data_IF_969104650323
#
_entry.id   IF_969104650323
#
_cell.length_a   1.000
_cell.length_b   1.000
_cell.length_c   1.000
_cell.angle_alpha   90.00
_cell.angle_beta   90.00
_cell.angle_gamma   90.00
#
_symmetry.space_group_name_H-M   'P 1'
#
loop_
_entity.id
_entity.type
_entity.pdbx_description
1 polymer ?
#
# COMPACT_ATOMS: atom_id res chain seq x y z
N UNK A 1 -35.01 8.25 15.73
CA UNK A 1 -35.36 9.45 16.80
C UNK A 1 -33.88 8.54 17.76
N UNK A 2 -32.36 9.15 17.40
CA UNK A 2 -31.44 9.87 19.07
C UNK A 2 -31.64 8.62 20.09
N UNK A 3 -30.14 9.03 20.41
CA UNK A 3 -28.91 9.62 20.63
C UNK A 3 -27.50 9.04 20.59
N UNK A 4 -26.72 8.39 19.36
CA UNK A 4 -25.21 8.41 20.68
C UNK A 4 -24.35 8.86 19.98
N UNK A 5 -23.98 9.03 21.28
CA UNK A 5 -23.44 10.26 21.62
C UNK A 5 -21.74 10.56 21.31
N UNK A 6 -20.99 11.32 21.08
CA UNK A 6 -19.49 11.89 20.76
C UNK A 6 -18.89 11.28 22.09
N UNK A 7 -17.85 10.56 21.93
CA UNK A 7 -16.90 10.12 22.75
C UNK A 7 -15.80 11.60 22.62
N UNK A 8 -15.56 12.16 23.43
CA UNK A 8 -14.10 12.82 23.52
C UNK A 8 -13.30 12.46 24.33
N UNK A 9 -11.65 11.65 23.84
CA UNK A 9 -10.98 11.31 24.85
C UNK A 9 -10.72 12.33 25.51
N UNK A 10 -10.32 12.83 26.86
CA UNK A 10 -10.26 13.82 27.78
C UNK A 10 -9.12 12.64 28.68
N UNK A 11 -7.50 13.07 28.32
CA UNK A 11 -7.00 12.45 28.89
C UNK A 11 -6.60 12.88 30.62
N UNK A 12 -6.87 11.83 31.53
CA UNK A 12 -6.65 12.58 33.05
C UNK A 12 -5.43 12.62 33.09
N UNK A 13 -4.86 13.55 33.76
CA UNK A 13 -3.36 13.93 34.69
C UNK A 13 -3.64 12.69 35.84
N UNK A 14 -2.82 12.31 36.78
CA UNK A 14 -2.57 11.57 37.20
C UNK A 14 -1.07 11.54 38.55
N UNK A 15 -1.75 12.28 39.95
CA UNK A 15 -0.65 12.62 40.77
C UNK A 15 0.49 11.46 40.75
N UNK A 16 2.03 12.00 41.08
CA UNK A 16 2.96 11.32 41.79
C UNK A 16 3.15 11.46 43.22
N UNK A 17 2.51 10.87 43.81
CA UNK A 17 3.19 10.20 45.06
C UNK A 17 2.00 8.73 45.80
N UNK A 18 2.99 8.21 46.02
CA UNK A 18 2.32 6.48 46.40
C UNK A 18 3.66 5.50 45.93
N UNK A 19 4.35 5.51 47.54
CA UNK A 19 5.69 4.25 47.15
C UNK A 19 4.69 3.11 48.10
N UNK A 20 5.09 1.99 47.43
CA UNK A 20 4.91 0.65 48.25
C UNK A 20 4.65 -0.77 46.65
N UNK A 21 5.90 -1.65 46.95
CA UNK A 21 6.37 -2.26 47.82
C UNK A 21 6.31 -3.94 47.69
N UNK A 22 7.55 -4.23 46.96
CA UNK A 22 8.12 -5.91 46.89
C UNK A 22 7.08 -6.86 45.97
N UNK A 23 7.63 -7.68 45.19
CA UNK A 23 8.00 -8.82 44.85
C UNK A 23 6.99 -9.69 44.16
N UNK A 24 6.85 -10.40 42.89
CA UNK A 24 7.50 -11.50 43.15
C UNK A 24 7.34 -12.36 41.16
N UNK A 25 8.32 -12.96 40.32
CA UNK A 25 8.08 -13.88 39.99
C UNK A 25 8.31 -13.70 38.34
N UNK A 26 9.21 -14.48 37.77
CA UNK A 26 8.95 -14.29 36.09
C UNK A 26 8.13 -15.99 35.32
N UNK A 27 8.62 -16.00 33.93
CA UNK A 27 8.30 -15.31 33.06
C UNK A 27 7.30 -15.79 31.51
N UNK A 28 7.56 -15.03 30.34
CA UNK A 28 6.88 -15.45 29.28
C UNK A 28 5.93 -14.47 28.51
N UNK A 29 6.52 -14.17 27.15
CA UNK A 29 5.67 -13.47 25.69
C UNK A 29 4.90 -12.22 26.01
N UNK A 30 5.36 -11.87 24.68
CA UNK A 30 4.80 -10.75 23.63
C UNK A 30 4.55 -9.71 24.20
N UNK A 31 4.92 -8.73 22.99
CA UNK A 31 4.40 -7.51 22.40
C UNK A 31 5.69 -6.21 22.85
N UNK A 32 6.80 -5.92 21.94
CA UNK A 32 8.18 -5.17 21.61
C UNK A 32 7.63 -4.84 20.38
N UNK A 33 6.43 -3.84 19.93
CA UNK A 33 6.86 -3.28 19.30
C UNK A 33 5.88 -1.73 19.53
N UNK A 34 6.64 -0.35 18.74
CA UNK A 34 6.42 1.14 19.05
C UNK A 34 6.13 1.06 20.72
N UNK A 35 7.28 1.71 20.92
CA UNK A 35 7.59 3.27 21.78
C UNK A 35 8.92 3.72 21.66
N UNK A 36 9.03 4.51 21.14
CA UNK A 36 10.21 5.34 21.04
C UNK A 36 9.81 6.95 20.32
N UNK A 37 9.72 7.75 20.94
CA UNK A 37 9.23 9.30 20.75
C UNK A 37 8.38 9.96 21.48
N UNK A 38 8.49 10.04 23.16
CA UNK A 38 7.72 11.01 23.33
C UNK A 38 8.26 10.89 24.95
N UNK A 39 9.13 12.06 24.70
CA UNK A 39 10.25 12.75 26.11
C UNK A 39 10.57 14.09 25.35
N UNK A 40 10.28 14.87 25.53
CA UNK A 40 10.49 16.10 25.69
C UNK A 40 9.23 16.88 25.76
N UNK A 41 9.23 18.15 26.97
CA UNK A 41 8.22 19.02 27.05
C UNK A 41 7.31 18.39 28.28
N UNK A 42 7.59 18.36 29.46
CA UNK A 42 6.58 18.92 30.59
C UNK A 42 7.72 19.48 31.67
N UNK A 43 7.44 20.44 32.55
CA UNK A 43 6.57 21.81 32.40
C UNK A 43 7.03 22.47 33.15
N UNK A 44 6.99 23.71 33.35
CA UNK A 44 7.26 25.51 34.10
C UNK A 44 6.28 25.23 34.98
N UNK A 45 6.75 25.96 36.58
CA UNK A 45 5.73 26.76 37.14
C UNK A 45 5.75 25.74 38.30
N UNK A 46 5.68 26.24 39.62
CA UNK A 46 5.21 26.59 40.81
C UNK A 46 5.91 26.28 42.10
N UNK A 47 6.59 27.50 42.55
CA UNK A 47 5.95 28.03 44.12
C UNK A 47 7.24 28.87 44.34
N UNK A 48 6.76 30.13 44.62
CA UNK A 48 7.60 31.13 45.72
C UNK A 48 7.25 31.24 47.02
N UNK A 49 8.59 31.20 47.60
CA UNK A 49 8.35 31.97 48.73
C UNK A 49 9.90 32.10 49.40
N UNK A 50 9.88 33.64 49.75
CA UNK A 50 10.72 33.70 51.09
C UNK A 50 11.83 35.35 50.25
N UNK A 51 11.63 36.27 50.49
CA UNK A 51 12.73 37.43 50.81
C UNK A 51 13.00 38.99 50.30
N UNK A 52 12.67 39.54 50.79
CA UNK A 52 13.05 40.76 51.20
C UNK A 52 13.91 42.10 50.66
N UNK A 53 13.92 43.20 49.62
CA UNK A 53 13.53 44.44 50.62
C UNK A 53 13.48 45.17 49.94
N UNK A 54 12.90 46.87 50.05
CA UNK A 54 12.94 47.84 49.38
C UNK A 54 12.74 48.60 48.13
N UNK A 55 11.47 49.36 47.74
CA UNK A 55 11.73 50.33 48.70
C UNK A 55 10.36 51.34 47.89
N UNK A 56 9.51 51.99 48.41
CA UNK A 56 8.14 53.15 47.83
C UNK A 56 8.54 54.51 47.94
N UNK A 57 7.88 55.28 47.82
CA UNK A 57 6.10 55.20 47.60
C UNK A 57 5.79 56.19 46.07
N UNK A 58 4.28 56.48 45.88
CA UNK A 58 3.69 57.23 45.54
C UNK A 58 3.35 56.65 44.01
N UNK A 59 1.50 56.99 43.48
CA UNK A 59 0.47 57.51 44.27
C UNK A 59 -0.83 57.28 43.74
N UNK A 60 -1.83 57.96 44.13
CA UNK A 60 -3.35 57.27 44.35
C UNK A 60 -3.96 57.77 43.01
N UNK A 61 -4.98 56.91 42.48
CA UNK A 61 -6.42 57.14 42.16
C UNK A 61 -6.76 58.35 40.87
N UNK A 62 -7.98 57.78 39.97
CA UNK A 62 -9.41 57.03 40.20
C UNK A 62 -9.16 56.52 38.97
N UNK A 63 -9.90 55.34 38.96
CA UNK A 63 -11.23 54.69 38.38
C UNK A 63 -11.99 55.29 37.30
N UNK A 64 -11.73 55.59 36.15
CA UNK A 64 -13.39 55.95 35.10
C UNK A 64 -13.60 54.53 34.49
N UNK A 65 -14.83 54.24 34.85
CA UNK A 65 -15.37 53.26 33.56
C UNK A 65 -15.96 53.91 32.33
N UNK A 66 -15.69 53.59 30.97
CA UNK A 66 -16.51 53.46 29.89
C UNK A 66 -15.53 53.76 28.99
N UNK A 67 -15.42 52.59 27.57
CA UNK A 67 -16.20 52.28 26.54
C UNK A 67 -15.32 51.37 26.08
N UNK A 68 -16.67 50.06 25.59
CA UNK A 68 -16.41 49.25 24.19
C UNK A 68 -15.58 49.43 23.19
N UNK A 69 -14.30 48.98 23.29
CA UNK A 69 -13.54 48.58 22.19
C UNK A 69 -13.60 47.58 21.54
N UNK A 70 -13.89 47.47 20.35
CA UNK A 70 -13.62 45.94 19.65
C UNK A 70 -11.96 45.71 19.94
N UNK A 71 -12.16 44.75 20.55
CA UNK A 71 -10.64 43.78 20.43
C UNK A 71 -10.05 43.59 19.38
N UNK A 72 -9.47 44.21 18.47
CA UNK A 72 -9.05 43.56 16.91
C UNK A 72 -8.32 42.34 17.74
N UNK A 73 -8.57 41.36 17.14
CA UNK A 73 -8.01 39.89 17.25
C UNK A 73 -6.56 39.94 16.44
N UNK A 74 -5.58 40.49 17.44
CA UNK A 74 -3.87 40.39 16.34
C UNK A 74 -3.75 39.00 15.82
N UNK A 75 -4.07 38.61 14.35
CA UNK A 75 -3.25 37.33 13.84
C UNK A 75 -2.16 36.38 14.96
N UNK A 76 -1.90 36.33 14.67
CA UNK A 76 -0.65 35.45 15.79
C UNK A 76 0.29 34.92 14.18
N UNK A 77 1.27 35.99 13.80
CA UNK A 77 2.12 35.23 12.90
C UNK A 77 2.74 34.17 12.42
N UNK A 78 2.34 33.51 13.66
CA UNK A 78 3.33 31.35 13.03
C UNK A 78 1.64 31.35 12.51
N UNK A 79 0.71 31.06 12.86
CA UNK A 79 -0.60 31.21 12.11
C UNK A 79 -0.71 31.76 10.77
N UNK A 80 -0.39 32.42 10.69
CA UNK A 80 -0.72 33.39 9.04
C UNK A 80 1.15 32.85 8.00
N UNK A 81 2.18 32.35 8.66
CA UNK A 81 3.26 31.85 8.32
C UNK A 81 2.88 30.41 7.98
N UNK A 82 1.96 29.67 8.82
CA UNK A 82 1.77 28.39 8.47
C UNK A 82 1.10 28.64 7.32
N UNK A 83 -0.07 29.11 7.19
CA UNK A 83 -1.10 28.90 6.71
C UNK A 83 -0.74 29.57 4.86
N UNK A 84 0.21 30.33 4.94
CA UNK A 84 0.86 30.72 3.24
C UNK A 84 2.02 29.21 2.82
N UNK A 85 2.54 28.96 3.73
CA UNK A 85 3.56 27.44 3.73
C UNK A 85 2.52 26.12 3.45
N UNK A 86 1.97 26.14 4.26
CA UNK A 86 1.06 24.66 4.28
C UNK A 86 0.18 24.51 2.75
N UNK A 87 -0.44 25.61 2.37
CA UNK A 87 -1.45 25.50 1.24
C UNK A 87 -0.55 25.21 -0.23
N UNK A 88 0.51 26.58 -0.15
CA UNK A 88 0.94 26.16 -1.57
C UNK A 88 1.97 24.53 -1.31
N UNK A 89 2.56 23.71 -0.60
CA UNK A 89 3.16 23.08 -0.70
C UNK A 89 1.95 21.70 -0.58
N UNK A 90 0.98 21.95 -0.08
CA UNK A 90 -0.38 20.66 0.23
C UNK A 90 -0.95 20.47 -1.56
N UNK A 91 -1.15 21.83 -1.88
CA UNK A 91 -1.59 21.91 -3.44
C UNK A 91 -0.48 20.76 -4.39
N UNK A 92 0.85 21.32 -4.05
CA UNK A 92 2.04 20.39 -4.87
C UNK A 92 2.31 19.47 -4.50
N UNK A 93 1.54 18.77 -3.46
CA UNK A 93 1.39 17.27 -2.70
C UNK A 93 0.44 16.70 -3.51
N UNK A 94 -0.52 16.69 -3.63
CA UNK A 94 -1.94 16.70 -4.49
C UNK A 94 -1.85 16.53 -5.45
N UNK A 95 -1.16 17.01 -6.42
CA UNK A 95 -0.75 16.96 -7.71
C UNK A 95 0.61 15.67 -7.77
N UNK A 96 1.33 16.06 -6.92
CA UNK A 96 1.99 14.94 -7.18
C UNK A 96 1.66 13.16 -7.08
N UNK A 97 0.91 13.29 -6.07
CA UNK A 97 -0.14 12.42 -5.42
C UNK A 97 -1.19 11.62 -6.37
N UNK A 98 -1.21 12.79 -7.67
CA UNK A 98 -2.54 12.63 -8.41
C UNK A 98 -3.66 12.36 -7.68
N UNK A 99 -3.77 13.00 -6.34
CA UNK A 99 -5.14 13.30 -6.17
C UNK A 99 -5.84 14.55 -6.27
N UNK A 100 -7.18 14.89 -7.29
CA UNK A 100 -7.72 16.19 -7.25
C UNK A 100 -8.62 16.35 -6.08
N UNK A 101 -7.94 17.62 -5.86
CA UNK A 101 -8.13 18.61 -4.76
C UNK A 101 -8.23 19.80 -5.01
N UNK A 102 -9.04 20.58 -4.42
CA UNK A 102 -9.60 21.68 -4.80
C UNK A 102 -10.47 22.62 -3.69
N UNK A 103 -9.65 23.85 -3.36
CA UNK A 103 -10.46 24.15 -2.42
C UNK A 103 -11.85 24.84 -2.84
N UNK A 104 -12.81 24.58 -1.87
CA UNK A 104 -14.54 24.43 -2.22
C UNK A 104 -14.91 25.45 -1.60
N UNK A 105 -14.47 25.97 -0.14
CA UNK A 105 -15.20 27.60 0.40
C UNK A 105 -13.87 27.80 1.45
N UNK A 106 -14.33 29.11 1.23
CA UNK A 106 -13.72 30.16 2.30
C UNK A 106 -15.06 30.65 3.22
N UNK A 107 -15.23 29.98 4.58
CA UNK A 107 -15.64 30.37 5.77
C UNK A 107 -15.58 31.98 6.46
N UNK A 108 -16.62 32.86 5.77
CA UNK A 108 -16.66 34.29 5.96
C UNK A 108 -16.65 34.23 7.98
N UNK A 109 -16.81 33.89 8.43
CA UNK A 109 -16.78 33.55 10.43
C UNK A 109 -16.41 33.67 11.42
N UNK A 110 -14.75 33.93 10.94
CA UNK A 110 -13.88 34.17 11.36
C UNK A 110 -12.34 34.81 11.14
N UNK A 111 -11.78 35.69 11.80
CA UNK A 111 -10.87 36.65 10.86
C UNK A 111 -9.63 35.31 10.20
N UNK A 112 -9.66 35.84 8.96
CA UNK A 112 -8.93 35.14 8.06
C UNK A 112 -9.32 34.10 7.19
N UNK A 113 -10.40 32.95 7.74
CA UNK A 113 -11.32 32.30 7.43
C UNK A 113 -10.48 30.87 7.13
N UNK A 114 -11.58 29.69 8.11
CA UNK A 114 -10.83 28.11 7.66
C UNK A 114 -11.44 28.02 6.07
N UNK A 115 -10.11 27.01 5.59
CA UNK A 115 -10.22 26.96 3.69
C UNK A 115 -10.68 25.10 3.90
N UNK A 116 -11.65 25.44 3.05
CA UNK A 116 -12.17 23.98 2.89
C UNK A 116 -11.61 23.38 1.81
N UNK A 117 -10.38 21.97 1.83
CA UNK A 117 -9.97 21.51 0.67
C UNK A 117 -10.89 19.87 0.36
N UNK A 118 -11.31 19.82 -0.16
CA UNK A 118 -11.84 18.68 -1.36
C UNK A 118 -11.07 17.22 -1.79
N UNK A 119 -10.27 16.30 -1.07
CA UNK A 119 -9.37 15.60 -1.85
C UNK A 119 -9.78 14.55 -2.51
N UNK A 120 -9.80 14.38 -3.61
CA UNK A 120 -10.64 13.11 -4.48
C UNK A 120 -9.56 11.87 -4.15
N UNK A 121 -9.66 11.06 -3.61
CA UNK A 121 -8.88 9.92 -3.46
C UNK A 121 -9.37 8.47 -4.62
N UNK A 122 -8.21 8.26 -5.57
CA UNK A 122 -8.56 7.73 -6.49
C UNK A 122 -8.81 6.24 -5.64
N UNK A 123 -9.78 5.26 -6.90
CA UNK A 123 -10.35 4.26 -6.48
C UNK A 123 -8.99 3.03 -5.72
N UNK A 124 -9.19 1.92 -4.82
CA UNK A 124 -8.09 1.46 -4.49
C UNK A 124 -6.55 1.97 -3.85
N UNK A 125 -6.59 3.42 -3.66
CA UNK A 125 -5.55 3.96 -2.76
C UNK A 125 -6.30 4.03 -1.39
N UNK A 126 -5.91 3.32 -0.63
CA UNK A 126 -6.49 3.39 1.24
C UNK A 126 -6.61 4.82 1.51
N UNK A 127 -7.78 5.27 1.84
CA UNK A 127 -8.15 6.14 2.69
C UNK A 127 -7.35 6.78 3.69
N UNK A 128 -6.94 5.70 4.79
CA UNK A 128 -6.38 5.91 6.18
C UNK A 128 -4.72 6.60 5.48
N UNK A 129 -3.99 5.89 4.21
CA UNK A 129 -3.19 6.17 4.59
C UNK A 129 -2.98 7.31 3.33
N UNK A 130 -4.30 8.23 2.50
CA UNK A 130 -4.07 9.86 2.29
C UNK A 130 -4.19 10.04 3.85
N UNK A 131 -4.91 10.08 4.35
CA UNK A 131 -4.82 10.59 5.90
C UNK A 131 -3.70 10.80 6.40
N UNK A 132 -2.45 9.70 6.28
CA UNK A 132 -1.16 9.85 7.44
C UNK A 132 -0.35 10.44 6.44
N UNK A 133 -0.51 10.65 4.89
CA UNK A 133 0.06 11.20 3.73
C UNK A 133 -0.14 13.23 4.12
N UNK A 134 -1.23 13.25 4.33
CA UNK A 134 -1.48 14.60 4.55
C UNK A 134 -1.43 14.69 6.27
N UNK A 135 -1.03 14.02 7.13
CA UNK A 135 -0.77 14.22 8.06
C UNK A 135 0.93 14.75 8.57
N UNK A 136 1.63 14.25 7.80
CA UNK A 136 3.22 14.44 7.56
C UNK A 136 3.29 15.30 6.91
N UNK A 137 2.18 15.75 5.81
CA UNK A 137 3.06 17.46 4.82
C UNK A 137 2.40 18.54 6.52
N UNK A 138 1.70 17.89 7.12
CA UNK A 138 0.81 18.96 7.87
C UNK A 138 1.85 19.68 8.97
N UNK A 139 2.22 18.30 9.20
CA UNK A 139 3.67 18.20 10.26
C UNK A 139 5.09 18.63 10.08
N UNK A 140 5.35 18.69 8.87
CA UNK A 140 6.65 18.82 8.14
C UNK A 140 6.27 20.58 8.35
N UNK A 141 5.35 21.63 8.06
CA UNK A 141 5.03 23.08 8.06
C UNK A 141 4.91 23.38 9.99
N UNK A 142 5.09 22.21 10.97
CA UNK A 142 4.70 23.06 12.16
C UNK A 142 3.84 22.96 12.63
N UNK A 143 2.11 22.72 11.92
CA UNK A 143 1.00 22.66 12.08
C UNK A 143 0.71 21.02 13.13
N UNK A 144 -0.46 21.15 13.37
CA UNK A 144 -0.99 20.38 13.82
C UNK A 144 -2.73 20.11 13.08
N UNK A 145 -3.06 18.47 13.83
CA UNK A 145 -4.39 18.18 13.63
C UNK A 145 -5.08 17.93 14.63
N UNK A 146 -5.59 19.11 14.68
CA UNK A 146 -6.44 19.29 16.09
C UNK A 146 -7.56 18.02 16.15
N UNK A 147 -8.28 17.59 14.94
CA UNK A 147 -9.38 17.12 14.76
C UNK A 147 -9.36 16.04 13.34
N UNK A 148 -9.96 14.93 14.01
CA UNK A 148 -10.38 13.90 13.08
C UNK A 148 -11.81 13.17 13.41
N UNK A 149 -12.07 13.44 11.96
CA UNK A 149 -13.64 12.83 12.12
C UNK A 149 -13.66 11.83 10.85
N UNK A 150 -14.10 10.51 11.04
CA UNK A 150 -13.95 9.77 10.30
C UNK A 150 -15.92 9.46 9.71
N UNK A 151 -16.39 9.45 8.79
CA UNK A 151 -17.93 8.72 8.42
C UNK A 151 -18.00 7.37 7.73
N UNK A 152 -18.55 6.49 8.48
CA UNK A 152 -18.77 4.96 8.10
C UNK A 152 -20.24 4.86 7.36
N UNK A 153 -20.93 5.62 7.54
CA UNK A 153 -22.08 5.80 6.09
C UNK A 153 -21.50 6.00 4.41
N UNK A 154 -20.96 4.47 3.99
CA UNK A 154 -20.80 4.73 2.84
C UNK A 154 -19.46 4.40 2.41
N UNK A 155 -18.42 4.87 1.35
CA UNK A 155 -17.26 4.83 1.29
C UNK A 155 -16.40 5.48 2.15
N UNK A 156 -15.57 5.37 2.83
CA UNK A 156 -15.08 5.89 3.89
C UNK A 156 -14.01 7.16 3.41
N UNK A 157 -14.85 8.39 4.65
CA UNK A 157 -14.49 10.01 4.18
C UNK A 157 -13.55 10.21 5.47
N UNK A 158 -12.64 10.44 5.43
CA UNK A 158 -12.00 11.44 6.83
C UNK A 158 -12.16 12.49 6.54
N UNK A 159 -12.07 13.38 7.45
CA UNK A 159 -12.49 15.13 7.91
C UNK A 159 -11.62 15.27 8.67
N UNK A 160 -10.33 15.73 8.26
CA UNK A 160 -8.77 16.64 9.10
C UNK A 160 -9.10 17.91 9.41
N UNK A 161 -9.17 18.62 10.73
CA UNK A 161 -9.02 19.90 10.78
C UNK A 161 -7.40 19.86 11.30
N UNK A 162 -7.38 20.88 10.71
CA UNK A 162 -5.42 21.30 10.96
C UNK A 162 -5.03 22.70 11.05
N UNK A 163 -4.12 23.17 11.47
CA UNK A 163 -3.90 24.37 11.61
C UNK A 163 -2.36 24.29 12.70
N UNK A 164 -2.54 25.88 13.28
CA UNK A 164 -0.69 26.26 14.05
C UNK A 164 -1.08 27.19 14.89
N UNK A 165 -0.19 27.23 15.79
CA UNK A 165 -0.48 27.99 16.92
C UNK A 165 -2.19 28.14 17.97
N UNK A 166 -2.44 27.00 18.09
CA UNK A 166 -3.95 26.49 18.82
C UNK A 166 -5.39 26.86 17.82
N UNK A 167 -4.71 27.47 16.57
CA UNK A 167 -5.77 27.88 16.20
C UNK A 167 -5.86 26.93 14.38
N UNK A 168 -7.01 26.69 14.23
CA UNK A 168 -7.95 25.37 13.32
C UNK A 168 -7.72 26.54 11.80
N UNK A 169 -6.84 26.36 10.65
CA UNK A 169 -6.97 27.15 9.15
C UNK A 169 -7.53 26.68 8.11
N UNK A 170 -7.35 25.28 8.35
CA UNK A 170 -7.90 24.48 6.99
C UNK A 170 -8.81 23.22 7.43
N UNK A 171 -9.48 23.15 7.01
CA UNK A 171 -10.18 21.70 7.06
C UNK A 171 -10.09 20.74 5.62
N UNK A 172 -10.02 19.29 5.74
CA UNK A 172 -9.45 18.82 4.47
C UNK A 172 -10.48 17.24 4.70
N UNK A 173 -11.31 17.32 3.72
CA UNK A 173 -12.09 15.73 3.69
C UNK A 173 -11.61 15.30 2.44
N UNK A 174 -11.10 13.94 3.24
CA UNK A 174 -10.52 12.95 1.90
C UNK A 174 -11.72 11.80 1.89
N UNK A 175 -11.88 11.66 0.52
CA UNK A 175 -12.74 10.35 -0.05
C UNK A 175 -12.47 10.02 -1.21
N UNK A 176 -12.96 8.35 -0.76
CA UNK A 176 -12.80 8.15 -2.84
C UNK A 176 -13.34 8.49 -3.31
N UNK A 177 -12.82 9.01 -4.66
CA UNK A 177 -13.81 9.11 -5.75
C UNK A 177 -13.83 7.97 -6.84
N UNK A 178 -15.34 7.52 -7.02
CA UNK A 178 -15.08 6.45 -8.73
C UNK A 178 -14.37 7.13 -9.56
N UNK A 179 -14.59 8.14 -9.93
CA UNK A 179 -14.59 9.04 -11.56
C UNK A 179 -12.89 9.81 -11.30
N UNK A 180 -12.29 9.24 -9.97
CA UNK A 180 -10.75 9.40 -10.50
C UNK A 180 -9.86 7.78 -10.55
N UNK A 181 -10.03 8.20 -11.62
CA UNK A 181 -9.12 6.73 -12.48
C UNK A 181 -8.59 6.39 -12.13
N UNK A 182 -7.66 5.16 -11.67
CA UNK A 182 -6.27 4.96 -10.97
C UNK A 182 -5.82 5.48 -12.47
N UNK A 183 -4.40 5.76 -12.18
CA UNK A 183 -3.33 6.08 -13.57
C UNK A 183 -3.08 5.08 -14.40
N UNK A 184 -3.42 3.64 -13.83
CA UNK A 184 -3.37 2.39 -14.37
C UNK A 184 -3.20 1.34 -13.43
N UNK A 185 -3.37 -0.16 -13.97
CA UNK A 185 -3.37 -1.12 -12.85
C UNK A 185 -1.68 -1.63 -13.07
N UNK A 186 -1.46 -2.58 -12.33
CA UNK A 186 0.14 -3.43 -12.29
C UNK A 186 -0.56 -4.65 -11.16
N UNK A 187 -0.28 -5.81 -12.56
CA UNK A 187 -0.62 -6.72 -11.45
C UNK A 187 0.73 -7.35 -11.44
N UNK A 188 1.45 -7.78 -10.19
CA UNK A 188 2.56 -8.47 -9.56
C UNK A 188 2.24 -9.62 -9.48
N UNK A 189 3.47 -10.96 -10.17
CA UNK A 189 3.52 -12.22 -10.07
C UNK A 189 5.22 -12.48 -9.68
N UNK A 190 4.97 -13.59 -8.56
CA UNK A 190 6.18 -13.88 -7.93
C UNK A 190 6.27 -15.82 -8.38
N UNK A 191 7.20 -15.97 -9.64
CA UNK A 191 7.45 -17.04 -9.70
C UNK A 191 8.19 -17.83 -9.00
N UNK A 192 8.59 -19.27 -9.40
CA UNK A 192 9.27 -20.14 -8.41
C UNK A 192 8.96 -20.91 -6.92
N UNK A 193 7.87 -19.81 -6.57
CA UNK A 193 7.87 -20.44 -5.19
C UNK A 193 7.72 -22.48 -5.25
N UNK A 194 7.95 -22.55 -3.95
CA UNK A 194 8.10 -24.06 -3.80
C UNK A 194 9.29 -24.87 -3.21
N UNK A 195 10.71 -23.92 -3.88
CA UNK A 195 11.48 -25.11 -3.26
C UNK A 195 12.21 -24.16 -2.49
N UNK A 196 12.15 -23.16 -1.95
CA UNK A 196 12.74 -21.59 -0.98
C UNK A 196 11.69 -22.47 0.25
N UNK A 197 12.07 -22.12 1.80
CA UNK A 197 11.86 -22.31 2.90
C UNK A 197 11.13 -21.06 3.10
N UNK A 198 10.00 -21.97 4.21
CA UNK A 198 8.82 -20.61 4.36
C UNK A 198 9.49 -19.55 4.63
N UNK A 199 10.55 -19.37 5.66
CA UNK A 199 11.02 -18.33 6.39
C UNK A 199 11.23 -16.88 5.00
N UNK A 200 12.10 -17.67 3.73
CA UNK A 200 12.09 -17.46 2.39
C UNK A 200 10.87 -16.97 1.59
N UNK A 201 10.29 -17.57 1.60
CA UNK A 201 9.00 -17.15 0.47
C UNK A 201 7.71 -17.22 0.93
N UNK A 202 7.40 -17.48 2.29
CA UNK A 202 6.18 -17.26 2.80
C UNK A 202 5.84 -15.45 3.54
N UNK A 203 6.95 -14.69 3.63
CA UNK A 203 6.60 -13.55 3.55
C UNK A 203 6.31 -13.07 2.56
N UNK A 204 6.66 -13.48 1.15
CA UNK A 204 5.50 -12.66 0.00
C UNK A 204 3.90 -12.73 0.10
N UNK A 205 3.41 -13.94 0.93
CA UNK A 205 2.10 -14.36 0.89
C UNK A 205 1.46 -12.73 2.35
N UNK A 206 2.65 -12.76 2.98
CA UNK A 206 2.35 -11.91 4.45
C UNK A 206 2.32 -10.08 3.57
N UNK A 207 2.78 -10.02 2.32
CA UNK A 207 2.62 -8.32 2.11
C UNK A 207 1.46 -8.09 2.14
N UNK A 208 1.24 -6.75 2.31
CA UNK A 208 -0.57 -6.63 2.07
C UNK A 208 -0.55 -5.78 0.79
N UNK A 209 -0.33 -6.32 -0.58
CA UNK A 209 -0.59 -5.84 -1.44
C UNK A 209 -0.65 -7.44 -1.97
N UNK A 210 -2.05 -7.15 -2.95
CA UNK A 210 -2.82 -7.88 -3.76
C UNK A 210 -1.79 -9.02 -4.75
N UNK A 211 -0.75 -9.41 -4.36
CA UNK A 211 0.20 -10.49 -5.40
C UNK A 211 -0.38 -11.45 -5.91
N UNK A 212 0.48 -11.66 -6.82
CA UNK A 212 -0.06 -13.54 -7.33
C UNK A 212 1.44 -14.13 -7.23
N UNK A 213 1.03 -15.26 -7.09
CA UNK A 213 1.90 -16.60 -6.71
C UNK A 213 1.91 -17.51 -7.96
N UNK A 214 2.57 -17.83 -8.22
CA UNK A 214 3.06 -19.17 -9.22
C UNK A 214 4.05 -20.32 -8.65
N UNK A 215 3.77 -21.19 -8.41
CA UNK A 215 4.17 -22.79 -7.88
C UNK A 215 4.40 -23.55 -8.69
N UNK A 216 5.65 -23.62 -8.52
CA UNK A 216 6.50 -25.02 -9.46
C UNK A 216 5.75 -26.10 -8.47
N UNK A 217 5.49 -27.51 -9.53
CA UNK A 217 4.57 -28.74 -9.06
C UNK A 217 4.91 -29.29 -8.36
N UNK A 218 6.59 -29.73 -8.29
CA UNK A 218 7.68 -30.10 -7.51
C UNK A 218 8.17 -29.64 -6.10
N UNK A 219 7.75 -28.39 -6.09
CA UNK A 219 8.65 -27.92 -5.03
C UNK A 219 8.24 -28.68 -3.65
N UNK A 220 9.47 -28.73 -2.88
CA UNK A 220 9.24 -29.88 -1.33
C UNK A 220 8.13 -28.26 -0.27
N UNK A 221 8.07 -27.42 -0.57
CA UNK A 221 7.55 -26.54 0.15
C UNK A 221 5.99 -25.62 -0.34
N UNK A 222 5.81 -26.54 -1.32
CA UNK A 222 4.33 -26.03 -2.44
C UNK A 222 3.06 -26.23 -1.28
N UNK A 223 3.07 -27.14 -1.11
CA UNK A 223 1.86 -27.29 -0.09
C UNK A 223 1.16 -26.20 1.10
N UNK A 224 2.86 -25.95 1.50
CA UNK A 224 2.57 -25.05 2.47
C UNK A 224 2.39 -23.49 2.26
N UNK A 225 3.08 -23.25 1.38
CA UNK A 225 3.47 -21.87 0.74
C UNK A 225 1.93 -21.67 0.70
N UNK A 226 1.20 -22.67 -0.53
CA UNK A 226 -0.05 -22.28 -1.10
C UNK A 226 -1.26 -22.18 0.11
N UNK A 227 -1.36 -23.29 1.40
CA UNK A 227 -1.83 -22.71 2.31
C UNK A 227 -1.88 -21.47 3.28
N UNK A 228 0.08 -21.04 3.19
CA UNK A 228 -0.02 -19.63 3.36
C UNK A 228 -0.44 -18.51 2.63
N UNK A 229 -0.20 -18.79 1.12
CA UNK A 229 -0.55 -17.67 0.08
C UNK A 229 -2.37 -17.52 0.15
N UNK A 230 -3.11 -18.75 0.41
CA UNK A 230 -4.33 -18.70 0.80
C UNK A 230 -4.79 -17.77 2.07
N UNK A 231 -4.50 -17.96 3.37
CA UNK A 231 -4.86 -17.12 4.19
C UNK A 231 -4.43 -15.72 4.02
N UNK A 232 -3.32 -15.52 3.06
CA UNK A 232 -2.87 -14.42 2.89
C UNK A 232 -3.75 -14.02 1.14
N UNK A 233 -4.77 -14.52 1.11
CA UNK A 233 -5.81 -13.97 0.05
C UNK A 233 -4.74 -13.53 -1.08
N UNK A 234 -3.44 -14.64 -1.73
CA UNK A 234 -3.26 -14.07 -2.70
C UNK A 234 -3.73 -15.06 -4.23
N UNK A 235 -3.73 -14.53 -4.84
CA UNK A 235 -4.22 -15.43 -6.29
C UNK A 235 -2.72 -16.39 -6.54
N UNK A 236 -3.42 -17.74 -6.57
CA UNK A 236 -2.35 -18.79 -7.01
C UNK A 236 -2.11 -19.23 -8.71
N UNK A 237 -1.34 -19.64 -8.42
CA UNK A 237 -1.10 -19.72 -10.04
C UNK A 237 0.14 -21.43 -10.17
N UNK A 238 -0.49 -22.40 -10.93
CA UNK A 238 0.46 -23.48 -11.30
C UNK A 238 1.65 -22.49 -12.45
N UNK A 239 3.28 -22.72 -11.74
CA UNK A 239 4.59 -22.01 -12.57
C UNK A 239 4.18 -23.40 -13.68
N UNK A 240 4.00 -23.73 -14.64
CA UNK A 240 3.96 -25.41 -15.31
C UNK A 240 5.37 -25.13 -15.97
N UNK A 241 6.46 -26.30 -15.63
CA UNK A 241 7.39 -26.22 -16.09
C UNK A 241 7.35 -27.08 -18.05
N UNK A 242 8.42 -26.41 -18.39
CA UNK A 242 7.90 -26.55 -19.63
C UNK A 242 9.27 -26.32 -20.90
N UNK A 243 9.88 -26.98 -21.62
CA UNK A 243 11.20 -27.40 -21.98
C UNK A 243 11.79 -25.64 -22.73
N UNK A 244 12.95 -25.72 -22.04
CA UNK A 244 13.60 -24.59 -22.36
C UNK A 244 14.07 -24.78 -24.07
N UNK A 245 14.49 -24.24 -25.34
CA UNK A 245 15.36 -24.14 -26.47
C UNK A 245 16.44 -24.54 -26.12
N UNK A 246 17.57 -23.98 -25.27
CA UNK A 246 19.01 -24.12 -25.11
C UNK A 246 18.83 -25.41 -23.22
N UNK A 247 19.03 -26.54 -23.97
CA UNK A 247 19.21 -28.03 -23.29
C UNK A 247 20.04 -27.76 -21.51
N UNK A 248 20.71 -26.60 -21.55
CA UNK A 248 21.89 -25.92 -20.65
C UNK A 248 21.13 -25.75 -19.45
N UNK A 249 20.13 -25.31 -19.19
CA UNK A 249 19.06 -25.71 -17.78
C UNK A 249 18.49 -26.36 -17.07
N UNK A 250 19.33 -27.06 -15.92
CA UNK A 250 18.66 -28.23 -15.23
C UNK A 250 16.74 -27.87 -15.44
N UNK A 251 16.24 -29.31 -15.94
CA UNK A 251 14.78 -28.98 -15.88
C UNK A 251 14.15 -29.82 -14.65
N UNK A 252 12.97 -29.14 -14.58
CA UNK A 252 12.45 -29.50 -13.22
C UNK A 252 11.42 -30.92 -13.39
N UNK A 253 11.69 -31.31 -12.61
CA UNK A 253 10.92 -32.88 -12.58
C UNK A 253 9.80 -32.54 -13.43
N UNK A 254 9.35 -34.05 -14.51
CA UNK A 254 8.40 -33.39 -15.17
C UNK A 254 8.23 -32.55 -16.37
N UNK A 255 9.31 -31.99 -16.39
CA UNK A 255 8.43 -30.76 -17.55
C UNK A 255 8.25 -31.40 -18.65
N UNK A 256 7.37 -30.97 -19.38
CA UNK A 256 6.56 -30.59 -20.34
C UNK A 256 7.36 -30.59 -21.58
N UNK A 257 8.05 -31.76 -22.55
CA UNK A 257 8.97 -31.45 -23.28
C UNK A 257 8.12 -31.80 -24.73
N UNK A 258 8.45 -31.25 -25.75
CA UNK A 258 8.06 -31.30 -27.36
C UNK A 258 8.22 -32.43 -27.75
N UNK A 259 9.04 -33.41 -26.99
CA UNK A 259 9.09 -35.19 -27.87
C UNK A 259 7.86 -35.57 -27.15
N UNK A 260 7.25 -35.29 -26.37
CA UNK A 260 5.80 -35.63 -25.42
C UNK A 260 4.64 -36.34 -26.34
N UNK A 261 3.61 -37.22 -26.41
CA UNK A 261 2.78 -37.46 -27.25
C UNK A 261 1.52 -36.24 -26.16
N UNK A 262 0.38 -36.45 -27.16
CA UNK A 262 -0.81 -35.37 -26.73
C UNK A 262 -1.19 -35.90 -25.07
N UNK A 263 -1.49 -37.20 -25.08
CA UNK A 263 -2.17 -37.53 -24.03
C UNK A 263 -1.55 -37.90 -23.07
N UNK A 264 0.31 -37.45 -22.89
CA UNK A 264 1.29 -37.52 -22.18
C UNK A 264 1.33 -35.74 -21.55
N UNK A 265 1.05 -35.27 -22.51
CA UNK A 265 1.49 -33.62 -22.27
C UNK A 265 0.39 -33.03 -21.39
N UNK A 266 -1.19 -34.13 -22.08
CA UNK A 266 -2.47 -33.55 -20.78
C UNK A 266 -2.57 -34.23 -19.78
N UNK A 267 -1.78 -35.56 -19.41
CA UNK A 267 -1.96 -35.99 -18.25
C UNK A 267 -1.36 -35.65 -17.27
N UNK A 268 -0.04 -34.96 -18.28
CA UNK A 268 0.73 -34.71 -16.82
C UNK A 268 0.45 -33.24 -16.78
N UNK A 269 0.01 -32.08 -17.97
CA UNK A 269 -0.73 -30.83 -17.22
C UNK A 269 -1.60 -30.94 -16.07
N UNK A 270 -2.62 -32.11 -16.57
CA UNK A 270 -3.52 -32.38 -15.01
C UNK A 270 -2.71 -33.03 -13.89
N UNK A 271 -2.16 -33.28 -13.94
CA UNK A 271 -1.43 -33.81 -12.58
C UNK A 271 -0.76 -32.49 -11.73
N UNK A 272 0.19 -31.70 -12.11
CA UNK A 272 0.67 -30.19 -12.23
C UNK A 272 -0.64 -29.89 -11.48
N UNK A 273 -1.58 -29.93 -12.11
CA UNK A 273 -3.03 -28.57 -11.79
C UNK A 273 -3.50 -28.83 -10.42
N UNK A 274 -2.96 -30.57 -10.59
CA UNK A 274 -3.83 -31.21 -9.22
C UNK A 274 -2.65 -30.81 -7.53
N UNK A 275 -1.50 -30.69 -8.15
CA UNK A 275 -0.38 -30.63 -7.08
C UNK A 275 -0.60 -29.39 -6.21
N UNK A 276 -1.57 -28.39 -6.72
CA UNK A 276 -0.75 -27.05 -6.50
C UNK A 276 -2.50 -26.91 -6.36
N UNK A 277 -3.27 -27.18 -4.94
CA UNK A 277 -4.66 -26.87 -4.50
C UNK A 277 -5.16 -25.59 -5.09
N UNK A 278 -6.40 -25.09 -5.62
CA UNK A 278 -6.67 -23.76 -5.54
C UNK A 278 -6.08 -22.74 -6.22
N UNK A 279 -5.38 -23.40 -7.68
CA UNK A 279 -5.33 -22.64 -8.62
C UNK A 279 -6.02 -22.36 -9.56
N UNK A 280 -6.35 -21.18 -9.99
CA UNK A 280 -7.24 -20.58 -11.17
C UNK A 280 -6.44 -20.06 -11.64
N UNK A 281 -5.24 -20.24 -12.55
CA UNK A 281 -4.57 -19.70 -13.66
C UNK A 281 -2.90 -20.49 -13.37
N UNK A 282 -2.54 -20.34 -14.68
CA UNK A 282 -1.00 -21.23 -15.14
C UNK A 282 -0.54 -20.02 -15.30
N UNK A 283 0.74 -19.98 -15.37
CA UNK A 283 1.78 -19.30 -15.91
C UNK A 283 3.00 -20.63 -16.28
N UNK A 284 3.95 -20.24 -17.71
CA UNK A 284 4.74 -21.11 -17.95
C UNK A 284 5.83 -20.76 -17.36
N UNK A 285 7.00 -22.23 -16.74
CA UNK A 285 8.07 -21.58 -15.86
C UNK A 285 9.11 -22.49 -17.37
N UNK A 286 10.26 -21.67 -17.75
CA UNK A 286 10.92 -21.61 -19.04
C UNK A 286 10.27 -21.53 -20.07
N UNK A 287 10.11 -22.47 -20.87
CA UNK A 287 9.51 -22.79 -21.94
C UNK A 287 9.86 -22.46 -23.35
N UNK A 288 10.81 -21.92 -23.38
CA UNK A 288 11.13 -21.17 -24.86
C UNK A 288 11.10 -21.52 -26.04
N UNK A 289 11.10 -23.67 -25.86
CA UNK A 289 10.83 -24.07 -26.73
C UNK A 289 9.29 -24.55 -27.41
N UNK A 290 9.01 -24.65 -25.75
CA UNK A 290 7.78 -25.71 -25.65
C UNK A 290 6.35 -25.09 -25.90
N UNK A 291 6.55 -23.29 -26.12
CA UNK A 291 5.53 -22.08 -25.89
C UNK A 291 5.82 -22.01 -27.63
N UNK A 292 6.33 -22.41 -28.24
CA UNK A 292 6.63 -22.27 -29.85
C UNK A 292 5.76 -23.26 -30.69
N UNK A 293 6.12 -24.29 -29.98
CA UNK A 293 5.06 -25.40 -30.61
C UNK A 293 3.60 -25.43 -30.68
N UNK A 294 2.96 -25.51 -31.45
CA UNK A 294 1.43 -25.07 -31.42
C UNK A 294 0.90 -26.28 -30.85
N UNK A 295 1.20 -27.54 -31.12
CA UNK A 295 0.63 -28.97 -30.89
C UNK A 295 0.85 -29.01 -29.48
N UNK A 296 2.02 -28.59 -28.65
CA UNK A 296 2.20 -28.98 -27.31
C UNK A 296 1.96 -28.12 -26.49
N UNK A 297 0.97 -26.44 -27.19
CA UNK A 297 0.51 -25.36 -26.47
C UNK A 297 -0.95 -26.12 -26.66
N UNK A 298 -1.41 -26.23 -27.64
CA UNK A 298 -2.61 -26.86 -27.90
C UNK A 298 -3.27 -28.29 -26.44
N UNK A 299 -2.53 -29.06 -26.71
CA UNK A 299 -2.48 -30.49 -25.80
C UNK A 299 -2.68 -29.25 -24.07
N UNK A 300 -1.53 -28.49 -23.47
CA UNK A 300 -1.58 -27.85 -22.39
C UNK A 300 -3.03 -27.30 -22.47
N UNK A 301 -3.25 -26.54 -23.19
CA UNK A 301 -4.28 -25.48 -22.70
C UNK A 301 -5.39 -25.99 -23.40
N UNK A 302 -5.80 -27.22 -23.54
CA UNK A 302 -6.75 -27.79 -23.24
C UNK A 302 -7.33 -28.52 -22.34
N UNK A 303 -6.73 -28.67 -21.22
CA UNK A 303 -6.57 -29.20 -19.59
C UNK A 303 -6.61 -27.80 -18.81
N UNK A 304 -6.18 -26.35 -19.41
CA UNK A 304 -5.98 -25.40 -19.02
C UNK A 304 -7.90 -24.78 -19.18
N UNK A 305 -8.17 -24.86 -20.14
CA UNK A 305 -10.00 -24.79 -20.94
C UNK A 305 -10.66 -25.51 -19.83
N UNK A 306 -10.27 -27.20 -19.60
CA UNK A 306 -11.56 -27.57 -19.79
C UNK A 306 -11.64 -27.80 -17.99
N UNK A 307 -10.28 -26.84 -17.25
CA UNK A 307 -10.82 -26.43 -15.68
C UNK A 307 -11.33 -25.11 -15.71
N UNK A 308 -11.22 -24.20 -17.00
CA UNK A 308 -11.95 -23.14 -16.52
C UNK A 308 -11.03 -21.91 -16.21
N UNK A 309 -9.72 -22.73 -16.14
CA UNK A 309 -8.37 -21.34 -15.57
C UNK A 309 -7.86 -20.38 -16.80
N UNK A 310 -7.29 -19.19 -16.55
CA UNK A 310 -6.63 -18.85 -17.18
C UNK A 310 -5.36 -18.66 -17.25
N UNK A 311 -4.95 -18.20 -18.71
CA UNK A 311 -3.23 -18.14 -19.06
C UNK A 311 -2.58 -17.04 -19.00
N UNK A 312 -1.53 -16.62 -17.89
CA UNK A 312 -0.60 -16.31 -18.48
C UNK A 312 0.75 -16.49 -19.23
N UNK A 313 1.29 -15.91 -20.04
CA UNK A 313 2.42 -16.59 -20.86
C UNK A 313 3.27 -15.28 -20.19
N UNK A 314 4.26 -16.09 -19.57
CA UNK A 314 5.50 -15.46 -18.98
C UNK A 314 6.48 -14.87 -20.46
N UNK A 315 6.37 -15.27 -21.77
CA UNK A 315 6.80 -14.37 -23.25
C UNK A 315 8.48 -14.60 -22.43
N UNK A 316 8.68 -15.81 -22.34
CA UNK A 316 10.37 -16.30 -22.43
C UNK A 316 10.93 -16.21 -23.54
N UNK A 317 9.93 -16.19 -24.52
CA UNK A 317 10.59 -16.04 -26.13
C UNK A 317 9.77 -15.62 -27.14
N UNK A 318 10.44 -14.51 -27.49
CA UNK A 318 9.97 -14.06 -28.14
C UNK A 318 8.65 -14.06 -29.90
N UNK A 319 9.76 -15.40 -29.59
CA UNK A 319 8.21 -16.67 -30.76
C UNK A 319 7.65 -17.26 -30.51
N UNK A 320 6.99 -16.66 -28.73
CA UNK A 320 5.70 -17.59 -28.02
C UNK A 320 4.44 -17.30 -29.32
N UNK A 321 3.60 -18.33 -28.84
CA UNK A 321 2.82 -18.34 -29.58
C UNK A 321 1.56 -19.14 -28.72
N UNK A 322 1.79 -19.27 -27.45
CA UNK A 322 1.38 -19.52 -25.93
C UNK A 322 -0.02 -19.05 -25.64
N UNK A 323 0.18 -17.16 -25.68
CA UNK A 323 -0.77 -16.30 -25.94
C UNK A 323 -1.90 -16.48 -26.66
N UNK A 324 -1.50 -16.56 -28.29
CA UNK A 324 -2.29 -16.52 -29.16
C UNK A 324 -2.88 -17.53 -29.32
N UNK A 325 -2.79 -18.86 -29.36
CA UNK A 325 -2.96 -19.86 -29.11
C UNK A 325 -3.54 -20.02 -27.65
N UNK A 326 -4.05 -19.63 -26.77
CA UNK A 326 -5.05 -19.72 -25.41
C UNK A 326 -5.89 -18.73 -26.24
N UNK A 327 -6.01 -17.65 -26.80
CA UNK A 327 -6.83 -16.54 -27.09
C UNK A 327 -7.55 -16.96 -28.32
N UNK A 328 -7.05 -18.05 -29.15
CA UNK A 328 -8.01 -18.87 -30.14
C UNK A 328 -8.75 -19.73 -29.48
N UNK A 329 -8.62 -20.33 -28.45
CA UNK A 329 -9.18 -21.24 -27.38
C UNK A 329 -10.03 -20.68 -26.72
N UNK A 330 -10.51 -19.51 -26.89
CA UNK A 330 -11.27 -18.95 -25.61
C UNK A 330 -10.65 -18.63 -24.29
N UNK A 331 -9.41 -18.82 -23.74
CA UNK A 331 -9.19 -18.76 -22.70
C UNK A 331 -8.60 -17.20 -21.95
N UNK A 332 -9.44 -16.89 -21.05
CA UNK A 332 -8.89 -15.77 -20.58
C UNK A 332 -6.87 -15.44 -20.39
N UNK A 333 -6.58 -14.88 -21.24
CA UNK A 333 -4.85 -14.54 -21.11
C UNK A 333 -5.07 -13.15 -21.00
N UNK A 334 -3.35 -13.36 -20.70
CA UNK A 334 -2.20 -12.38 -20.19
C UNK A 334 -1.00 -12.71 -20.32
N UNK A 335 -0.25 -11.74 -20.79
CA UNK A 335 0.86 -11.84 -21.00
C UNK A 335 2.18 -10.66 -20.17
N UNK A 336 3.02 -11.11 -20.38
CA UNK A 336 4.31 -10.57 -18.66
C UNK A 336 4.53 -9.31 -20.06
N UNK A 337 4.35 -7.95 -19.02
CA UNK A 337 4.90 -6.26 -19.97
C UNK A 337 6.09 -6.20 -19.30
N UNK A 338 6.97 -6.51 -18.29
CA UNK A 338 8.04 -6.14 -17.41
C UNK A 338 8.37 -7.26 -16.74
N UNK A 339 9.71 -7.96 -17.37
CA UNK A 339 10.42 -8.88 -15.97
C UNK A 339 11.64 -8.22 -14.85
N UNK A 340 10.93 -8.52 -13.65
CA UNK A 340 11.68 -7.52 -12.57
C UNK A 340 13.28 -7.61 -12.14
N UNK A 341 13.84 -8.82 -12.47
CA UNK A 341 14.51 -9.31 -11.47
C UNK A 341 15.76 -10.20 -12.39
N UNK A 342 15.78 -9.89 -13.79
CA UNK A 342 17.23 -10.05 -14.35
C UNK A 342 18.20 -10.11 -13.86
N UNK A 343 18.42 -9.05 -12.57
CA UNK A 343 19.49 -8.53 -11.47
C UNK A 343 19.22 -9.03 -10.48
N UNK A 344 20.01 -9.59 -9.39
CA UNK A 344 19.81 -9.67 -8.18
C UNK A 344 19.81 -7.70 -7.71
N UNK A 345 20.15 -7.08 -8.37
CA UNK A 345 20.56 -5.60 -7.61
C UNK A 345 19.06 -4.76 -7.28
N UNK A 346 19.05 -5.11 -5.93
CA UNK A 346 17.50 -4.19 -5.66
C UNK A 346 17.68 -2.91 -6.20
N UNK A 347 18.35 -1.79 -6.45
CA UNK A 347 17.53 -1.23 -6.92
C UNK A 347 17.42 -1.15 -8.66
N UNK A 348 18.10 -2.03 -9.12
CA UNK A 348 17.52 -2.77 -10.61
C UNK A 348 16.49 -3.06 -10.82
N UNK A 349 16.30 -3.41 -9.81
CA UNK A 349 14.55 -4.32 -9.56
C UNK A 349 13.63 -2.87 -9.58
N UNK A 350 14.34 -2.05 -8.45
CA UNK A 350 13.29 -1.20 -7.67
C UNK A 350 12.86 0.04 -9.51
N UNK A 351 14.09 -0.10 -10.09
CA UNK A 351 13.36 0.92 -11.49
C UNK A 351 12.89 -0.31 -12.30
N UNK A 352 12.90 -1.68 -12.71
CA UNK A 352 11.73 -2.41 -13.33
C UNK A 352 10.39 -2.12 -12.81
N UNK A 353 10.17 -2.21 -11.58
CA UNK A 353 9.05 -2.16 -11.14
C UNK A 353 8.77 -1.01 -11.42
N UNK A 354 9.29 0.27 -11.44
CA UNK A 354 8.69 2.13 -11.86
C UNK A 354 8.67 1.67 -13.35
N UNK A 355 9.48 1.04 -14.22
CA UNK A 355 9.01 0.84 -15.68
C UNK A 355 7.71 -0.01 -15.99
N UNK A 356 7.20 -1.01 -15.30
CA UNK A 356 6.18 -1.33 -14.64
C UNK A 356 4.81 -0.63 -14.50
N UNK A 357 4.91 0.03 -13.25
CA UNK A 357 3.83 1.04 -13.30
C UNK A 357 3.70 1.96 -14.74
N UNK A 358 4.62 3.03 -15.05
CA UNK A 358 5.11 3.48 -15.90
C UNK A 358 3.96 3.41 -17.41
N UNK A 359 4.18 2.08 -17.46
CA UNK A 359 3.54 0.89 -18.50
C UNK A 359 2.47 0.77 -18.03
N UNK A 360 1.97 0.41 -17.08
CA UNK A 360 0.91 0.72 -16.54
C UNK A 360 -0.32 2.00 -16.97
N UNK A 361 0.88 3.09 -16.42
CA UNK A 361 0.18 4.44 -16.51
C UNK A 361 0.42 4.76 -18.12
N UNK A 362 0.51 4.14 -18.82
CA UNK A 362 0.24 4.64 -20.49
C UNK A 362 -0.76 3.92 -21.37
N UNK A 363 -0.87 2.33 -20.70
CA UNK A 363 -1.41 1.34 -21.13
C UNK A 363 -3.02 1.25 -20.77
N UNK A 364 -3.45 1.37 -19.82
CA UNK A 364 -3.85 1.58 -18.72
C UNK A 364 -4.14 0.22 -17.69
N UNK A 365 -3.16 -0.76 -18.20
CA UNK A 365 -2.83 -2.20 -17.24
C UNK A 365 -1.33 -2.41 -18.03
N UNK A 366 -0.28 -2.94 -16.65
CA UNK A 366 0.74 -3.95 -16.68
C UNK A 366 0.51 -5.26 -16.14
N UNK A 367 1.28 -6.19 -16.50
CA UNK A 367 1.93 -7.41 -15.83
C UNK A 367 3.31 -7.64 -15.83
N UNK A 368 3.60 -7.24 -14.36
CA UNK A 368 5.33 -7.66 -14.03
C UNK A 368 5.33 -9.18 -13.09
N UNK A 369 7.00 -9.65 -13.85
CA UNK A 369 6.85 -10.82 -13.65
C UNK A 369 8.25 -10.81 -12.57
N UNK A 370 8.62 -11.22 -11.76
CA UNK A 370 9.77 -11.65 -10.86
C UNK A 370 9.92 -13.01 -10.14
N UNK A 371 10.65 -13.36 -9.55
CA UNK A 371 11.31 -14.43 -8.73
C UNK A 371 10.92 -14.33 -7.08
N UNK A 372 11.00 -15.38 -6.29
CA UNK A 372 10.87 -15.55 -5.13
C UNK A 372 12.15 -14.91 -4.39
N UNK A 373 12.84 -14.28 -4.82
CA UNK A 373 14.50 -13.81 -4.43
C UNK A 373 14.18 -12.91 -3.10
N UNK A 374 15.08 -12.54 -2.14
CA UNK A 374 15.16 -12.03 -0.63
C UNK A 374 15.28 -10.69 -1.52
N UNK A 375 15.85 -10.11 -2.86
CA UNK A 375 16.56 -9.14 -3.26
C UNK A 375 14.62 -8.54 -3.64
N UNK A 376 14.27 -9.44 -4.54
CA UNK A 376 12.91 -9.06 -5.41
C UNK A 376 11.93 -8.96 -3.75
N UNK A 377 11.85 -9.27 -2.45
CA UNK A 377 10.90 -9.17 -1.91
C UNK A 377 11.24 -7.71 -1.26
N UNK A 378 12.50 -7.38 -1.29
CA UNK A 378 13.24 -6.08 -0.50
C UNK A 378 12.28 -4.73 -1.28
N UNK A 379 12.77 -5.43 -2.35
CA UNK A 379 12.55 -3.86 -3.65
C UNK A 379 10.51 -3.76 -3.69
N UNK A 380 9.69 -4.71 -3.71
CA UNK A 380 8.77 -5.20 -3.75
C UNK A 380 7.98 -4.26 -2.76
N UNK A 381 8.24 -4.57 -1.71
CA UNK A 381 8.00 -4.17 0.33
C UNK A 381 8.41 -2.30 0.09
N UNK A 382 9.73 -1.66 -0.01
CA UNK A 382 9.42 -0.05 -0.49
C UNK A 382 9.10 0.20 -1.51
N UNK A 383 8.66 -0.48 -2.60
CA UNK A 383 8.60 0.52 -3.92
C UNK A 383 7.27 0.44 -4.56
N UNK A 384 6.18 -0.91 -3.79
CA UNK A 384 4.99 -0.78 -4.31
C UNK A 384 4.05 0.05 -3.39
N UNK A 385 4.50 0.92 -2.53
CA UNK A 385 3.98 1.76 -1.38
C UNK A 385 4.09 3.11 -2.36
N UNK A 386 5.09 3.24 -2.83
CA UNK A 386 5.47 4.40 -3.83
C UNK A 386 5.02 4.27 -5.18
N UNK A 387 4.42 3.35 -5.40
CA UNK A 387 3.49 3.32 -7.11
C UNK A 387 2.38 3.17 -6.51
N UNK A 388 1.76 3.26 -5.63
CA UNK A 388 0.91 3.12 -4.81
C UNK A 388 0.33 4.83 -4.76
N UNK A 389 1.67 5.93 -4.33
CA UNK A 389 1.43 6.65 -4.15
C UNK A 389 1.16 7.86 -5.64
N UNK A 390 1.40 7.01 -7.03
CA UNK A 390 1.88 7.53 -8.11
C UNK A 390 0.10 7.43 -8.64
N UNK A 391 -0.56 6.75 -8.10
CA UNK A 391 -1.75 6.78 -8.90
C UNK A 391 -2.15 5.21 -9.67
N UNK A 392 -0.93 4.72 -9.77
CA UNK A 392 -0.76 3.39 -10.25
C UNK A 392 -1.27 2.38 -8.81
N UNK A 393 -2.26 1.49 -9.50
CA UNK A 393 -3.02 0.85 -8.46
C UNK A 393 -2.39 -0.91 -8.32
N UNK A 394 -1.82 -1.26 -7.53
CA UNK A 394 -1.39 -2.82 -7.99
C UNK A 394 -2.45 -3.69 -7.46
N UNK A 395 -2.79 -4.35 -8.28
CA UNK A 395 -4.49 -5.41 -8.30
C UNK A 395 -3.82 -7.33 -8.58
N UNK A 396 -5.27 -7.99 -8.47
CA UNK A 396 -4.38 -9.35 -8.98
C UNK A 396 -5.02 -9.78 -10.46
N UNK A 397 -4.12 -10.90 -11.15
CA UNK A 397 -4.47 -10.94 -12.68
C UNK A 397 -5.96 -11.23 -12.53
N UNK A 398 -6.92 -11.33 -11.55
CA UNK A 398 -8.29 -11.79 -12.17
C UNK A 398 -8.63 -10.98 -12.28
N UNK A 399 -8.47 -9.69 -11.23
CA UNK A 399 -8.90 -8.12 -11.90
C UNK A 399 -8.32 -7.66 -12.98
N UNK A 400 -7.06 -7.97 -13.02
CA UNK A 400 -6.74 -7.39 -14.40
C UNK A 400 -7.56 -7.95 -15.28
N UNK A 401 -8.30 -8.91 -15.37
CA UNK A 401 -9.09 -9.85 -16.63
C UNK A 401 -10.49 -9.71 -16.74
N UNK A 402 -10.89 -8.69 -16.05
CA UNK A 402 -11.75 -7.85 -15.99
C UNK A 402 -12.43 -6.91 -16.98
#
# INVERSE_FOLDING_TARGET
>A
MEQLANVVWVCPMRDPRRTLGLRTILPWTFALGFLAVAMCLAADVRSTDGGREGTRPGATSPVSAQSSGRAAFQSDSRSDSFRVRFRTEFARSLKTWGFPGDVKRRNRGFPGGVLIWDVRVPVGYPVLRATAEVISVVHSFGGYVYRAEHEYAGPLKVRLAVGAAHTVTDSILLATDPSVASRGLLAIVIDDMGYRSMAESGRFAALPFPINLAFLPAGENTHDLVKHARAGRKTILVHLPMEPENGNEPLEPNTIMTAMGDDEIRGLTRRHLESVPGVVGVNNHMGSRATRDERVMRAVLAEIRDRNLFFLDSYTSPGSIAAATARSLGIPTLERDVFLDNSSDIQTIQRELWAAADKASRSGRAVAIGHDRPETYEALRVTIPAIQRSGVRVCSLWELLR
#
